data_IF_147169562194
#
_entry.id   IF_147169562194
#
_cell.length_a   1.000
_cell.length_b   1.000
_cell.length_c   1.000
_cell.angle_alpha   90.00
_cell.angle_beta   90.00
_cell.angle_gamma   90.00
#
_symmetry.space_group_name_H-M   'P 1'
#
loop_
_entity.id
_entity.type
_entity.pdbx_description
1 polymer ?
#
# COMPACT_ATOMS: atom_id res chain seq x y z
N UNK A 1 -13.53 18.60 -5.41
CA UNK A 1 -12.31 18.13 -6.43
C UNK A 1 -11.52 17.32 -5.18
N UNK A 2 -11.69 16.34 -4.74
CA UNK A 2 -10.72 15.42 -3.68
C UNK A 2 -9.13 15.80 -4.77
N UNK A 3 -8.04 16.48 -4.46
CA UNK A 3 -7.30 16.68 -5.23
C UNK A 3 -6.04 15.03 -5.23
N UNK A 4 -6.42 14.24 -5.91
CA UNK A 4 -5.51 13.04 -5.99
C UNK A 4 -4.00 13.64 -5.37
N UNK A 5 -3.79 13.42 -4.25
CA UNK A 5 -2.75 13.53 -3.68
C UNK A 5 -1.94 12.17 -3.79
N UNK A 6 -0.34 12.33 -4.96
CA UNK A 6 0.10 11.36 -4.87
C UNK A 6 1.44 10.88 -3.88
N UNK A 7 1.58 9.64 -3.76
CA UNK A 7 2.69 8.92 -3.05
C UNK A 7 3.83 10.04 -3.23
N UNK A 8 4.65 10.55 -2.01
CA UNK A 8 6.16 11.16 -2.14
C UNK A 8 7.09 10.43 -2.90
N UNK A 9 8.01 10.10 -3.64
CA UNK A 9 8.88 9.47 -4.17
C UNK A 9 9.14 8.25 -3.33
N UNK A 10 9.79 8.82 -2.10
CA UNK A 10 10.12 7.92 -1.06
C UNK A 10 9.03 6.48 -0.57
N UNK A 11 7.72 7.28 -0.17
CA UNK A 11 6.43 6.10 -0.32
C UNK A 11 6.47 5.31 -1.17
N UNK A 12 7.08 5.77 -2.62
CA UNK A 12 6.76 5.33 -3.64
C UNK A 12 7.73 3.94 -3.80
N UNK A 13 9.10 4.20 -3.31
CA UNK A 13 10.01 3.54 -3.50
C UNK A 13 9.71 2.18 -2.17
N UNK A 14 9.37 2.57 -1.13
CA UNK A 14 8.79 1.57 0.20
C UNK A 14 7.57 0.55 -0.07
N UNK A 15 6.78 1.26 -1.76
CA UNK A 15 5.81 0.69 -2.06
C UNK A 15 6.22 -0.88 -2.87
N UNK A 16 7.29 -0.37 -3.26
CA UNK A 16 7.84 -1.32 -4.72
C UNK A 16 8.86 -2.24 -4.08
N UNK A 17 9.46 -1.55 -3.10
CA UNK A 17 10.35 -2.65 -2.43
C UNK A 17 9.45 -3.69 -1.33
N UNK A 18 8.47 -3.62 -0.56
CA UNK A 18 7.44 -4.22 0.11
C UNK A 18 6.82 -4.86 -0.89
N UNK A 19 6.21 -4.67 -1.93
CA UNK A 19 5.46 -5.78 -3.35
C UNK A 19 6.28 -6.50 -3.55
N UNK A 20 8.03 -5.91 -4.02
CA UNK A 20 8.68 -6.91 -4.29
C UNK A 20 9.26 -8.25 -3.16
N UNK A 21 9.08 -7.86 -2.05
CA UNK A 21 9.58 -8.88 -1.10
C UNK A 21 7.63 -9.89 -0.45
N UNK A 22 6.91 -9.31 -0.99
CA UNK A 22 5.62 -9.96 -0.12
C UNK A 22 4.70 -10.30 -1.28
N UNK A 23 5.03 -10.13 -2.60
CA UNK A 23 4.73 -10.55 -3.51
C UNK A 23 3.34 -9.27 -4.18
N UNK A 24 2.49 -9.72 -5.11
CA UNK A 24 1.65 -8.56 -5.84
C UNK A 24 0.44 -9.18 -4.52
N UNK A 25 0.18 -7.67 -4.01
CA UNK A 25 -0.70 -7.55 -2.98
C UNK A 25 -1.47 -7.09 -3.51
N UNK A 26 -2.06 -7.02 -4.80
CA UNK A 26 -3.60 -6.53 -5.75
C UNK A 26 -3.72 -7.92 -6.07
N UNK A 27 -3.33 -9.26 -6.14
CA UNK A 27 -3.67 -10.84 -5.93
C UNK A 27 -3.58 -11.09 -4.97
N UNK A 28 -4.56 -11.31 -3.89
CA UNK A 28 -4.51 -12.53 -2.63
C UNK A 28 -4.52 -13.81 -3.28
N UNK A 29 -4.01 -15.04 -2.55
CA UNK A 29 -3.89 -15.72 -2.86
C UNK A 29 -5.83 -16.31 -2.69
N UNK A 30 -6.03 -17.38 -3.06
CA UNK A 30 -7.21 -17.79 -3.30
C UNK A 30 -7.85 -18.32 -1.92
N UNK A 31 -9.17 -18.34 -1.78
CA UNK A 31 -9.23 -18.58 0.15
C UNK A 31 -9.26 -17.36 0.73
N UNK A 32 -10.01 -18.20 1.60
CA UNK A 32 -10.47 -17.43 3.40
C UNK A 32 -8.85 -16.78 3.44
N UNK A 33 -7.90 -17.49 3.96
CA UNK A 33 -7.04 -16.85 4.51
C UNK A 33 -6.17 -16.25 3.44
N UNK A 34 -6.10 -16.45 2.58
CA UNK A 34 -5.41 -15.28 1.56
C UNK A 34 -5.89 -14.34 1.29
N UNK A 35 -7.19 -14.20 1.32
CA UNK A 35 -7.64 -12.74 1.69
C UNK A 35 -7.57 -12.12 3.00
N UNK A 36 -7.25 -13.17 3.80
CA UNK A 36 -7.00 -12.21 5.69
C UNK A 36 -5.59 -11.95 5.42
N UNK A 37 -4.92 -12.97 4.68
CA UNK A 37 -3.50 -12.17 4.77
C UNK A 37 -2.85 -11.08 3.87
N UNK A 38 -3.54 -10.89 2.94
CA UNK A 38 -3.67 -9.97 1.54
C UNK A 38 -3.79 -8.58 2.95
N UNK A 39 -5.38 -8.53 3.19
CA UNK A 39 -5.62 -7.35 4.24
C UNK A 39 -4.59 -7.09 5.59
N UNK A 40 -3.71 -8.40 6.08
CA UNK A 40 -2.94 -7.38 6.61
C UNK A 40 -1.40 -6.72 6.26
N UNK A 41 -1.38 -7.60 5.01
CA UNK A 41 -0.17 -6.69 4.49
C UNK A 41 -0.29 -5.58 3.91
N UNK A 42 -1.71 -5.11 3.29
CA UNK A 42 -2.01 -3.85 3.16
C UNK A 42 -2.48 -3.12 4.26
N UNK A 43 -2.38 -3.22 5.71
CA UNK A 43 -2.69 -2.14 6.92
C UNK A 43 -0.86 -2.46 7.15
N UNK A 44 -0.01 -3.05 7.23
CA UNK A 44 1.30 -3.24 7.75
C UNK A 44 2.12 -2.01 6.33
N UNK A 45 1.61 -1.69 5.18
CA UNK A 45 2.25 -1.20 4.62
C UNK A 45 1.69 0.13 4.24
N UNK A 46 0.47 0.14 4.86
CA UNK A 46 0.08 1.54 5.55
C UNK A 46 0.39 2.29 6.47
N UNK A 47 0.70 1.78 7.62
CA UNK A 47 1.19 1.78 8.43
C UNK A 47 3.19 2.44 8.50
N UNK A 48 3.46 1.40 7.53
CA UNK A 48 5.25 1.50 7.09
C UNK A 48 5.11 3.20 5.88
N UNK A 49 4.16 2.93 4.96
CA UNK A 49 4.30 4.27 4.34
C UNK A 49 3.77 5.74 4.95
N UNK A 50 3.27 5.83 6.32
CA UNK A 50 2.45 6.66 7.11
C UNK A 50 3.79 7.16 7.56
N UNK A 51 4.31 5.84 8.42
CA UNK A 51 5.61 6.54 9.04
C UNK A 51 6.72 7.08 8.75
N UNK A 52 7.33 6.88 7.35
CA UNK A 52 8.24 7.35 6.45
C UNK A 52 8.01 8.44 5.79
N UNK A 53 6.89 9.68 6.22
CA UNK A 53 6.55 10.19 5.74
C UNK A 53 6.53 11.65 6.51
N UNK A 54 7.85 12.55 6.68
CA UNK A 54 6.84 14.11 7.12
C UNK A 54 7.00 14.71 6.50
N UNK A 55 6.96 14.57 4.82
CA UNK A 55 6.47 15.60 4.46
C UNK A 55 5.38 14.31 3.28
N UNK A 56 5.47 13.33 3.32
CA UNK A 56 4.25 12.26 2.21
C UNK A 56 2.47 12.44 3.12
N UNK A 57 1.79 11.89 1.90
CA UNK A 57 0.61 11.59 2.39
C UNK A 57 0.42 10.68 3.33
N UNK A 58 -0.87 10.64 4.46
CA UNK A 58 -0.85 9.86 5.40
C UNK A 58 -2.39 8.96 4.54
N UNK A 59 -2.48 8.01 4.26
CA UNK A 59 -3.49 7.13 3.65
C UNK A 59 -4.09 6.59 4.61
N UNK A 60 -5.21 5.32 4.66
CA UNK A 60 -6.12 4.22 5.22
C UNK A 60 -5.47 3.27 3.79
N UNK A 61 -5.11 2.34 4.79
CA UNK A 61 -4.99 0.85 3.93
C UNK A 61 -5.97 0.78 1.93
N UNK A 62 -7.00 1.31 2.36
CA UNK A 62 -7.72 1.02 1.15
C UNK A 62 -7.66 2.33 0.41
N UNK A 63 -6.97 3.37 0.52
CA UNK A 63 -6.72 4.04 -0.81
C UNK A 63 -5.18 3.91 -1.28
N UNK A 64 -4.59 3.72 -0.12
CA UNK A 64 -3.58 2.61 -0.74
C UNK A 64 -3.08 1.36 -1.80
N UNK A 65 -4.22 0.90 -1.57
CA UNK A 65 -4.50 -0.23 -2.56
C UNK A 65 -5.12 0.14 -3.63
N UNK A 66 -5.57 1.67 -3.84
CA UNK A 66 -6.63 2.27 -5.29
C UNK A 66 -5.04 2.74 -5.57
N UNK A 67 -3.85 3.23 -5.20
CA UNK A 67 -2.90 4.19 -5.61
C UNK A 67 -2.27 3.25 -6.13
N UNK A 68 -1.74 1.61 -5.62
CA UNK A 68 -1.33 0.71 -6.13
C UNK A 68 -2.24 -0.09 -7.46
N UNK A 69 -3.33 -0.03 -7.30
CA UNK A 69 -3.71 -0.30 -8.25
C UNK A 69 -3.68 0.39 -10.30
N UNK A 70 -3.30 1.90 -9.81
CA UNK A 70 -2.87 2.27 -11.10
C UNK A 70 -1.96 2.84 -10.74
N UNK A 71 -0.56 2.39 -10.48
CA UNK A 71 0.89 1.80 -11.40
C UNK A 71 1.01 0.86 -11.68
#
# INVERSE_FOLDING_TARGET
MESRVRASPEQFSIMLDFMERHGDLSRPLPGHQGRVRGERLWDELAELLNSAGGSGVNKTAEKWKRVCNNI
#
